data_IF_455157591951
#
_entry.id   IF_455157591951
#
_cell.length_a   1.000
_cell.length_b   1.000
_cell.length_c   1.000
_cell.angle_alpha   90.00
_cell.angle_beta   90.00
_cell.angle_gamma   90.00
#
_symmetry.space_group_name_H-M   'P 1'
#
loop_
_entity.id
_entity.type
_entity.pdbx_description
1 polymer ?
#
# COMPACT_ATOMS: atom_id res chain seq x y z
N UNK A 1 13.55 -2.36 65.84
CA UNK A 1 13.59 -1.16 65.56
C UNK A 1 14.34 -0.88 64.35
N UNK A 2 14.77 -0.72 63.11
CA UNK A 2 13.41 -0.57 61.91
C UNK A 2 13.64 -1.47 60.50
N UNK A 3 12.59 -1.57 59.79
CA UNK A 3 12.98 -1.88 57.89
C UNK A 3 14.07 -0.75 57.38
N UNK A 4 14.10 -0.56 56.34
CA UNK A 4 13.36 -1.37 55.18
C UNK A 4 13.87 -1.32 54.38
N UNK A 5 13.93 -2.35 52.87
CA UNK A 5 14.15 -2.39 51.32
C UNK A 5 14.83 -1.32 50.87
N UNK A 6 15.76 -0.96 49.81
CA UNK A 6 15.50 -0.31 48.62
C UNK A 6 14.36 -0.89 48.02
N UNK A 7 13.50 -0.20 47.30
CA UNK A 7 12.44 -0.08 46.24
C UNK A 7 12.91 -0.23 44.83
N UNK A 8 12.13 -1.12 44.14
CA UNK A 8 12.21 -1.26 42.82
C UNK A 8 11.36 -0.16 42.35
N UNK A 9 11.73 0.55 41.47
CA UNK A 9 10.42 1.21 40.45
C UNK A 9 11.23 2.07 39.19
N UNK A 10 10.78 0.25 38.26
CA UNK A 10 11.27 0.59 37.19
C UNK A 10 9.92 1.60 36.44
N UNK A 11 10.26 2.73 36.27
CA UNK A 11 9.34 3.65 35.90
C UNK A 11 9.07 2.92 33.99
N UNK A 12 8.25 2.47 34.11
CA UNK A 12 7.79 1.92 32.92
C UNK A 12 6.31 3.01 32.02
N UNK A 13 6.50 4.60 31.85
CA UNK A 13 5.97 4.89 31.20
C UNK A 13 5.52 4.40 29.94
N UNK A 14 4.13 4.63 29.47
CA UNK A 14 3.82 4.30 28.26
C UNK A 14 4.36 5.04 27.33
N UNK A 15 4.57 4.44 26.02
CA UNK A 15 5.07 5.16 24.90
C UNK A 15 4.09 6.45 24.30
N UNK A 16 4.38 7.34 24.23
CA UNK A 16 3.55 8.71 23.72
C UNK A 16 3.87 8.72 22.31
N UNK A 17 2.95 7.19 21.73
CA UNK A 17 2.68 7.38 20.73
C UNK A 17 1.82 8.70 20.03
N UNK A 18 1.88 9.55 19.54
CA UNK A 18 1.53 10.65 18.94
C UNK A 18 2.07 10.56 17.58
N UNK A 19 1.47 9.33 16.63
CA UNK A 19 1.60 9.53 15.20
C UNK A 19 0.11 10.80 14.90
N UNK A 20 0.26 12.00 14.91
CA UNK A 20 0.21 12.71 14.02
C UNK A 20 0.22 12.80 12.52
N UNK A 21 -1.15 12.08 12.71
CA UNK A 21 -1.96 11.86 11.02
C UNK A 21 -2.17 13.37 10.31
N UNK A 22 -1.67 14.09 9.55
CA UNK A 22 -1.36 15.16 8.76
C UNK A 22 -2.26 14.55 7.63
N UNK A 23 -3.79 15.16 7.65
CA UNK A 23 -4.60 14.63 6.18
C UNK A 23 -4.25 15.96 5.92
N UNK A 24 -3.01 15.70 4.31
CA UNK A 24 -3.00 16.39 3.72
C UNK A 24 -3.52 16.12 2.35
N UNK A 25 -5.11 15.80 2.02
CA UNK A 25 -5.77 15.39 0.89
C UNK A 25 -5.58 16.24 -0.35
N UNK A 26 -4.30 15.94 -0.98
CA UNK A 26 -4.10 16.79 -2.06
C UNK A 26 -4.51 16.11 -2.93
N UNK A 27 -5.91 16.70 -3.47
CA UNK A 27 -6.76 16.17 -3.98
C UNK A 27 -5.97 16.59 -5.64
N UNK A 28 -5.83 15.49 -6.18
CA UNK A 28 -4.94 15.76 -7.62
C UNK A 28 -6.06 16.86 -8.70
N UNK A 29 -5.71 17.39 -9.23
CA UNK A 29 -5.80 18.16 -10.35
C UNK A 29 -6.70 17.39 -11.40
N UNK A 30 -7.60 17.23 -12.27
CA UNK A 30 -8.10 16.36 -13.10
C UNK A 30 -7.44 16.13 -14.16
N UNK A 31 -7.01 14.46 -13.77
CA UNK A 31 -6.16 14.26 -14.84
C UNK A 31 -7.08 13.62 -16.00
N UNK A 32 -6.99 14.02 -17.02
CA UNK A 32 -7.29 12.94 -18.35
C UNK A 32 -7.63 11.83 -18.12
N UNK A 33 -8.58 11.38 -17.99
CA UNK A 33 -8.87 9.76 -18.03
C UNK A 33 -9.27 8.33 -18.79
N UNK A 34 -8.17 7.98 -19.55
CA UNK A 34 -8.70 6.88 -20.27
C UNK A 34 -8.94 5.88 -19.44
N UNK A 35 -10.11 5.04 -19.47
CA UNK A 35 -10.55 3.76 -19.14
C UNK A 35 -10.58 2.84 -20.47
N UNK A 36 -9.21 1.87 -19.52
CA UNK A 36 -9.55 0.57 -20.80
C UNK A 36 -9.65 -0.50 -19.77
N UNK A 37 -10.82 -1.44 -20.80
CA UNK A 37 -11.24 -2.55 -19.86
C UNK A 37 -10.74 -3.75 -20.66
N UNK A 38 -9.78 -4.50 -20.28
CA UNK A 38 -8.77 -5.49 -20.36
C UNK A 38 -9.50 -7.19 -20.53
N UNK A 39 -9.89 -8.17 -20.68
CA UNK A 39 -10.34 -9.40 -20.58
C UNK A 39 -9.16 -10.07 -20.51
N UNK A 40 -9.00 -11.02 -19.23
CA UNK A 40 -7.76 -11.95 -19.44
C UNK A 40 -8.60 -13.33 -18.95
N UNK A 41 -8.25 -14.62 -19.73
CA UNK A 41 -8.65 -15.67 -19.08
C UNK A 41 -7.56 -16.56 -18.40
N UNK A 42 -8.29 -17.01 -17.21
CA UNK A 42 -7.64 -18.10 -16.83
C UNK A 42 -7.59 -19.46 -17.27
N UNK A 43 -6.36 -20.39 -17.02
CA UNK A 43 -6.48 -21.70 -17.89
C UNK A 43 -4.85 -22.35 -18.31
N UNK A 44 -4.78 -23.83 -18.31
CA UNK A 44 -3.69 -24.30 -18.74
C UNK A 44 -3.45 -23.89 -20.17
N UNK A 45 -2.28 -23.32 -20.68
CA UNK A 45 -1.72 -22.81 -21.86
C UNK A 45 -2.16 -20.94 -22.08
N UNK A 46 -2.76 -20.70 -21.31
CA UNK A 46 -3.11 -19.05 -21.49
C UNK A 46 -2.09 -17.77 -20.51
N UNK A 47 -1.36 -17.21 -20.99
CA UNK A 47 -0.27 -16.14 -20.23
C UNK A 47 -0.92 -15.65 -18.93
N UNK A 48 0.47 -15.74 -18.07
CA UNK A 48 -0.35 -15.08 -16.93
C UNK A 48 -0.55 -13.37 -17.16
N UNK A 49 -1.09 -12.53 -16.07
CA UNK A 49 -1.21 -11.38 -15.90
C UNK A 49 -0.56 -9.87 -16.69
N UNK A 50 1.12 -10.52 -16.27
CA UNK A 50 2.23 -10.15 -17.01
C UNK A 50 2.61 -8.30 -16.14
N UNK A 51 1.54 -8.33 -14.67
CA UNK A 51 1.49 -7.19 -14.18
C UNK A 51 1.24 -7.24 -12.96
N UNK A 52 1.68 -6.69 -12.00
CA UNK A 52 1.94 -6.12 -10.55
C UNK A 52 0.86 -5.27 -9.79
N UNK A 53 -0.40 -5.76 -8.93
CA UNK A 53 -0.70 -4.89 -8.53
C UNK A 53 -0.39 -3.84 -7.22
N UNK A 54 0.46 -2.70 -6.60
CA UNK A 54 0.65 -1.84 -5.62
C UNK A 54 -0.46 -1.12 -5.29
N UNK A 55 -0.11 -0.53 -3.72
CA UNK A 55 -1.17 0.18 -3.18
C UNK A 55 -1.85 -0.02 -2.37
N UNK A 56 -3.14 0.78 -2.22
CA UNK A 56 -4.18 0.62 -0.93
C UNK A 56 -4.21 1.14 0.00
N UNK A 57 -5.22 1.29 0.95
CA UNK A 57 -5.19 1.57 2.31
C UNK A 57 -4.32 1.12 3.17
N UNK A 58 -4.08 -0.06 3.43
CA UNK A 58 -3.13 -0.80 4.44
C UNK A 58 -1.73 -1.17 3.64
N UNK A 59 -1.62 -0.15 3.01
CA UNK A 59 -0.13 0.18 2.28
C UNK A 59 1.13 0.59 3.64
N UNK A 60 2.19 -0.29 3.66
CA UNK A 60 3.70 0.32 4.57
C UNK A 60 3.51 1.89 4.19
N UNK A 61 3.69 2.62 2.75
CA UNK A 61 3.19 4.00 3.04
C UNK A 61 2.34 4.97 3.31
N UNK A 62 1.29 4.43 3.86
CA UNK A 62 0.08 5.70 4.29
C UNK A 62 -1.03 4.65 2.65
N UNK A 63 -1.78 5.49 2.93
CA UNK A 63 -3.23 5.31 2.50
C UNK A 63 -2.59 5.26 0.47
N UNK A 64 -2.25 5.13 0.33
CA UNK A 64 -1.82 5.10 -1.47
C UNK A 64 -3.13 5.16 -2.19
N UNK A 65 -3.24 5.26 -3.96
CA UNK A 65 -4.19 4.90 -4.76
C UNK A 65 -3.70 3.63 -5.11
N UNK A 66 -4.06 2.70 -5.34
CA UNK A 66 -4.24 1.98 -6.82
C UNK A 66 -3.38 1.88 -7.91
N UNK A 67 -2.30 1.18 -7.59
CA UNK A 67 -1.38 1.17 -8.94
C UNK A 67 -1.16 -0.34 -9.95
N UNK A 68 -0.85 -0.24 -10.83
CA UNK A 68 -0.61 -1.41 -12.10
C UNK A 68 1.21 -1.17 -11.85
N UNK A 69 1.81 -1.79 -11.51
CA UNK A 69 3.59 -2.28 -11.92
C UNK A 69 3.80 -2.77 -12.75
N UNK A 70 4.08 -3.10 -14.64
CA UNK A 70 4.33 -3.75 -15.43
C UNK A 70 5.76 -4.28 -15.55
N UNK A 71 5.81 -5.67 -15.05
CA UNK A 71 6.84 -6.43 -15.30
C UNK A 71 7.26 -6.82 -16.71
N UNK A 72 6.36 -7.19 -17.45
CA UNK A 72 6.81 -7.93 -18.89
C UNK A 72 5.71 -6.80 -19.62
N UNK A 73 6.57 -5.50 -20.33
CA UNK A 73 5.49 -4.80 -21.48
C UNK A 73 4.69 -5.27 -22.43
N UNK A 74 5.45 -6.30 -22.93
CA UNK A 74 4.64 -6.68 -24.53
C UNK A 74 3.62 -7.67 -23.84
N UNK A 75 2.98 -7.94 -22.90
CA UNK A 75 1.74 -8.73 -22.82
C UNK A 75 0.53 -7.75 -22.68
N UNK A 76 0.81 -6.21 -21.63
CA UNK A 76 0.14 -5.29 -21.82
C UNK A 76 -0.18 -4.56 -23.01
N UNK A 77 0.70 -4.41 -24.22
CA UNK A 77 0.73 -3.65 -25.01
C UNK A 77 0.02 -4.72 -26.05
N UNK A 78 0.19 -5.93 -26.20
CA UNK A 78 -0.54 -6.93 -27.01
C UNK A 78 -2.03 -6.93 -26.15
N UNK A 79 -2.54 -6.49 -25.16
CA UNK A 79 -3.88 -6.78 -24.39
C UNK A 79 -4.48 -5.33 -24.90
N UNK A 80 -3.57 -3.83 -24.81
CA UNK A 80 -4.32 -2.96 -25.52
C UNK A 80 -4.26 -2.22 -27.21
N UNK A 81 -3.36 -3.18 -27.81
CA UNK A 81 -3.51 -3.07 -29.53
C UNK A 81 -5.38 -3.65 -29.62
N UNK A 82 -5.80 -2.42 -30.52
CA UNK A 82 -6.94 -3.43 -31.39
C UNK A 82 -6.80 -4.46 -32.47
#
# INVERSE_FOLDING_TARGET
MATDLPTATSTHGPPVTTSTSEVGSRRPKSLSLFIYTITYEKGAGKKSLGFSVVGGRDSPKGSMGIYVKTDTSLSLYSAILP
#
